data_IF_367980834393
#
_entry.id   IF_367980834393
#
_cell.length_a   1.000
_cell.length_b   1.000
_cell.length_c   1.000
_cell.angle_alpha   90.00
_cell.angle_beta   90.00
_cell.angle_gamma   90.00
#
_symmetry.space_group_name_H-M   'P 1'
#
loop_
_entity.id
_entity.type
_entity.pdbx_description
1 polymer ?
#
# COMPACT_ATOMS: atom_id res chain seq x y z
N UNK A 1 -23.50 -11.00 -19.89
CA UNK A 1 -22.49 -10.38 -19.66
C UNK A 1 -22.52 -9.48 -18.14
N UNK A 2 -22.27 -9.61 -16.99
CA UNK A 2 -22.05 -8.57 -16.04
C UNK A 2 -20.86 -7.64 -16.31
N UNK A 3 -21.43 -6.55 -16.45
CA UNK A 3 -20.67 -5.64 -16.36
C UNK A 3 -19.81 -5.41 -15.24
N UNK A 4 -18.51 -5.90 -14.66
CA UNK A 4 -18.09 -5.48 -13.70
C UNK A 4 -17.82 -3.71 -13.04
N UNK A 5 -18.10 -3.79 -11.89
CA UNK A 5 -17.42 -2.52 -11.75
C UNK A 5 -16.17 -1.89 -12.21
N UNK A 6 -16.40 -0.52 -13.01
CA UNK A 6 -15.63 0.42 -13.37
C UNK A 6 -14.21 0.14 -12.37
N UNK A 7 -12.98 -0.54 -12.74
CA UNK A 7 -11.54 -0.20 -12.12
C UNK A 7 -11.38 1.41 -12.24
N UNK A 8 -11.15 2.13 -11.61
CA UNK A 8 -10.66 3.30 -10.99
C UNK A 8 -8.90 3.97 -11.39
N UNK A 9 -8.54 2.59 -10.19
CA UNK A 9 -7.21 2.68 -9.89
C UNK A 9 -6.69 1.56 -10.15
N UNK A 10 -5.38 1.40 -11.14
CA UNK A 10 -4.70 0.01 -10.92
C UNK A 10 -3.93 -0.68 -9.77
N UNK A 11 -4.41 -1.49 -9.61
CA UNK A 11 -3.30 -2.56 -7.91
C UNK A 11 -2.85 -3.43 -8.79
N UNK A 12 -1.18 -3.66 -8.62
CA UNK A 12 -0.53 -4.78 -9.01
C UNK A 12 -0.16 -5.22 -7.71
N UNK A 13 -0.23 -6.58 -7.38
CA UNK A 13 0.06 -7.33 -6.17
C UNK A 13 1.64 -8.05 -6.53
N UNK A 14 2.33 -7.83 -6.06
CA UNK A 14 3.51 -8.90 -6.12
C UNK A 14 3.12 -10.81 -5.05
N UNK A 15 3.57 -11.73 -5.80
CA UNK A 15 2.95 -13.28 -5.61
C UNK A 15 2.97 -13.41 -4.64
N UNK A 16 4.47 -12.50 -3.46
CA UNK A 16 4.06 -12.89 -2.07
C UNK A 16 2.63 -13.04 -1.21
N UNK A 17 1.95 -11.42 -1.82
CA UNK A 17 0.75 -11.18 -1.16
C UNK A 17 -0.07 -11.73 -1.24
N UNK A 18 -0.10 -12.07 -2.63
CA UNK A 18 -1.15 -12.81 -3.17
C UNK A 18 -1.37 -14.30 -2.13
N UNK A 19 -0.01 -15.21 -2.09
CA UNK A 19 -0.10 -15.77 -1.24
C UNK A 19 -0.54 -15.83 0.39
N UNK A 20 -0.38 -14.83 0.77
CA UNK A 20 -1.11 -14.10 2.12
C UNK A 20 -2.38 -14.15 1.66
N UNK A 21 -3.02 -13.74 1.24
CA UNK A 21 -4.71 -13.60 0.54
C UNK A 21 -5.20 -15.22 0.60
N UNK A 22 -4.89 -16.03 0.11
CA UNK A 22 -4.90 -17.52 -0.08
C UNK A 22 -5.93 -18.17 1.13
N UNK A 23 -6.92 -18.09 0.71
CA UNK A 23 -8.01 -18.75 2.08
C UNK A 23 -7.40 -19.99 2.43
N UNK A 24 -7.21 -20.82 2.07
CA UNK A 24 -6.24 -22.20 2.04
C UNK A 24 -5.56 -22.59 2.81
N UNK A 25 -4.58 -21.00 3.58
CA UNK A 25 -3.71 -21.13 4.21
C UNK A 25 -4.15 -20.44 5.82
N UNK A 26 -5.35 -19.80 5.38
CA UNK A 26 -5.89 -19.22 6.81
C UNK A 26 -6.35 -20.45 7.40
N UNK A 27 -5.55 -20.56 8.46
CA UNK A 27 -5.52 -22.10 9.60
C UNK A 27 -5.81 -21.45 10.77
N UNK A 28 -6.27 -19.88 10.92
CA UNK A 28 -6.75 -19.14 12.11
C UNK A 28 -7.82 -18.16 10.96
N UNK A 29 -9.04 -18.13 12.38
CA UNK A 29 -10.27 -17.35 11.83
C UNK A 29 -9.58 -16.03 12.00
N UNK A 30 -9.27 -15.21 12.64
CA UNK A 30 -8.66 -14.45 12.94
C UNK A 30 -7.78 -13.93 11.60
N UNK A 31 -6.56 -14.99 11.41
CA UNK A 31 -6.02 -14.24 10.43
C UNK A 31 -6.85 -14.22 8.95
N UNK A 32 -7.93 -14.93 9.05
CA UNK A 32 -8.59 -15.20 7.65
C UNK A 32 -9.73 -13.32 7.63
N UNK A 33 -10.11 -13.11 9.06
CA UNK A 33 -11.04 -11.61 8.97
C UNK A 33 -9.92 -10.23 8.39
N UNK A 34 -8.63 -10.73 8.62
CA UNK A 34 -8.19 -10.04 8.65
C UNK A 34 -7.18 -10.00 7.29
N UNK A 35 -6.85 -10.58 6.80
CA UNK A 35 -6.91 -10.86 5.50
C UNK A 35 -7.59 -10.55 4.18
N UNK A 36 -9.31 -10.95 4.67
CA UNK A 36 -10.27 -10.90 3.78
C UNK A 36 -10.47 -9.10 4.07
N UNK A 37 -10.09 -8.56 5.45
CA UNK A 37 -10.44 -6.82 5.43
C UNK A 37 -9.56 -6.45 4.39
N UNK A 38 -8.10 -6.68 4.48
CA UNK A 38 -7.14 -6.25 3.63
C UNK A 38 -7.71 -6.19 2.47
N UNK A 39 -8.37 -7.15 1.50
CA UNK A 39 -8.61 -7.53 0.30
C UNK A 39 -9.75 -6.08 -0.05
N UNK A 40 -10.69 -5.94 1.16
CA UNK A 40 -11.73 -5.31 0.87
C UNK A 40 -10.90 -3.58 1.04
N UNK A 41 -9.85 -3.85 1.40
CA UNK A 41 -9.39 -2.53 1.20
C UNK A 41 -8.53 -2.20 -0.30
N UNK A 42 -7.78 -3.17 -0.64
CA UNK A 42 -7.72 -3.37 -1.92
C UNK A 42 -8.86 -3.03 -2.66
N UNK A 43 -9.98 -3.58 -2.92
CA UNK A 43 -11.18 -2.85 -3.79
C UNK A 43 -11.62 -2.14 -3.52
N UNK A 44 -11.63 -1.53 -2.20
CA UNK A 44 -11.80 0.15 -2.20
C UNK A 44 -10.35 0.88 -2.82
N UNK A 45 -9.46 0.49 -2.98
CA UNK A 45 -8.63 1.63 -3.70
C UNK A 45 -8.90 1.50 -5.00
N UNK A 46 -9.11 0.27 -5.65
CA UNK A 46 -9.22 0.03 -7.56
C UNK A 46 -10.82 0.53 -7.78
N UNK A 47 -11.48 0.53 -6.89
CA UNK A 47 -12.76 1.06 -6.80
C UNK A 47 -12.98 2.79 -7.28
N UNK A 48 -11.61 3.36 -6.94
CA UNK A 48 -11.62 4.67 -7.21
C UNK A 48 -12.57 5.32 -5.47
N UNK A 49 -12.58 4.72 -4.59
CA UNK A 49 -13.18 5.50 -3.53
C UNK A 49 -12.05 6.88 -3.33
N UNK A 50 -13.02 7.50 -2.41
CA UNK A 50 -12.42 8.97 -2.19
C UNK A 50 -11.04 7.73 -0.73
N UNK A 51 -10.43 8.26 -0.78
CA UNK A 51 -8.83 8.05 0.52
C UNK A 51 -8.17 8.84 0.55
N UNK A 52 -7.97 8.84 2.36
CA UNK A 52 -7.23 9.76 2.92
C UNK A 52 -5.87 9.81 2.74
N UNK A 53 -5.31 10.80 2.38
CA UNK A 53 -3.96 11.10 2.01
C UNK A 53 -2.84 11.04 2.88
N UNK A 54 -1.89 10.79 3.53
CA UNK A 54 -1.02 11.51 3.97
C UNK A 54 0.19 11.52 3.26
N UNK A 55 0.76 12.47 2.77
CA UNK A 55 1.91 13.07 1.83
C UNK A 55 2.66 13.75 2.81
N UNK A 56 2.57 14.32 4.11
CA UNK A 56 3.33 14.54 4.83
C UNK A 56 4.56 13.07 5.39
N UNK A 57 5.31 12.27 5.32
CA UNK A 57 5.65 11.23 6.45
C UNK A 57 6.02 11.23 7.56
N UNK A 58 5.94 12.33 8.29
CA UNK A 58 5.71 13.17 10.07
C UNK A 58 4.69 13.89 10.34
N UNK A 59 4.08 14.47 9.20
CA UNK A 59 2.51 14.90 9.46
C UNK A 59 1.03 13.95 9.11
N UNK A 60 1.29 13.27 9.06
CA UNK A 60 0.05 12.36 8.34
C UNK A 60 -1.01 12.05 9.84
N UNK A 61 -1.86 12.27 9.38
CA UNK A 61 -3.31 11.82 10.24
C UNK A 61 -2.91 10.19 10.29
N UNK A 62 -3.37 10.19 11.18
CA UNK A 62 -3.73 8.81 12.23
C UNK A 62 -4.66 7.66 10.98
N UNK A 63 -5.92 8.51 10.29
CA UNK A 63 -6.98 8.32 9.56
C UNK A 63 -6.11 8.00 8.11
N UNK A 64 -5.03 8.02 7.85
CA UNK A 64 -4.79 8.07 6.19
C UNK A 64 -4.72 6.61 6.00
N UNK A 65 -5.42 6.37 4.55
CA UNK A 65 -5.42 5.05 3.90
C UNK A 65 -3.94 4.75 3.40
N UNK A 66 -3.98 5.96 2.82
CA UNK A 66 -2.28 5.12 1.96
C UNK A 66 -0.79 6.35 2.49
N UNK A 67 -0.07 6.48 2.51
CA UNK A 67 0.98 7.44 3.23
C UNK A 67 2.01 7.37 2.59
N UNK A 68 2.92 8.23 2.67
CA UNK A 68 4.19 8.66 1.81
C UNK A 68 5.39 8.26 2.65
N UNK A 69 6.43 7.36 2.34
CA UNK A 69 7.24 6.96 3.32
C UNK A 69 8.63 7.99 3.24
N UNK A 70 9.11 8.25 4.05
CA UNK A 70 10.46 9.00 4.15
C UNK A 70 11.40 7.96 3.90
N UNK A 71 12.39 8.33 3.14
CA UNK A 71 12.84 9.62 2.14
C UNK A 71 11.66 9.95 0.97
N UNK A 72 10.91 10.92 0.67
CA UNK A 72 9.89 10.95 -0.47
C UNK A 72 10.73 10.64 -1.73
N UNK A 73 11.92 11.29 -1.91
CA UNK A 73 12.43 10.63 -3.12
C UNK A 73 12.94 9.30 -3.43
N UNK A 74 12.74 7.92 -2.60
CA UNK A 74 13.05 6.86 -2.95
C UNK A 74 11.15 6.53 -3.61
N UNK A 75 10.20 7.31 -3.49
CA UNK A 75 9.15 6.77 -4.00
C UNK A 75 7.92 5.61 -3.38
N UNK A 76 8.90 5.32 -2.29
CA UNK A 76 7.88 3.93 -1.20
C UNK A 76 6.61 4.60 -0.49
N UNK A 77 5.58 3.91 -0.95
CA UNK A 77 4.43 4.60 -0.54
C UNK A 77 4.05 3.24 0.77
N UNK A 78 3.10 3.46 1.16
CA UNK A 78 2.06 2.73 2.23
C UNK A 78 0.38 2.76 2.06
N UNK A 79 -0.13 1.53 1.64
CA UNK A 79 -1.49 1.35 2.10
C UNK A 79 -1.43 0.82 3.39
N UNK A 80 -2.24 1.28 4.38
CA UNK A 80 -2.74 1.53 6.01
C UNK A 80 -4.33 0.80 5.98
N UNK A 81 -3.97 -0.85 6.12
CA UNK A 81 -5.54 -1.50 7.00
C UNK A 81 -5.18 -1.40 8.05
N UNK A 82 -5.89 -0.53 8.88
CA UNK A 82 -5.90 -0.50 10.23
C UNK A 82 -6.42 -0.89 11.32
N UNK A 83 -7.77 -1.35 10.85
CA UNK A 83 -8.93 -2.33 11.49
C UNK A 83 -9.57 -3.43 10.77
N UNK A 84 -10.01 -4.66 11.31
CA UNK A 84 -9.56 -5.17 12.92
C UNK A 84 -7.69 -5.25 12.89
N UNK A 85 -7.68 -5.47 14.23
CA UNK A 85 -6.08 -5.28 14.62
C UNK A 85 -5.86 -6.97 14.27
N UNK A 86 -4.54 -7.30 14.30
CA UNK A 86 -3.46 -6.33 13.61
C UNK A 86 -3.21 -5.35 12.76
N UNK A 87 -2.82 -4.22 12.81
CA UNK A 87 -3.27 -3.10 11.17
C UNK A 87 -1.65 -3.59 10.35
N UNK A 88 -1.84 -4.08 9.10
CA UNK A 88 -1.31 -4.42 7.95
C UNK A 88 -0.94 -3.19 7.75
N UNK A 89 0.46 -3.21 6.88
CA UNK A 89 1.11 -1.85 6.10
C UNK A 89 1.65 -2.71 4.76
N UNK A 90 1.12 -2.24 3.59
CA UNK A 90 1.74 -2.78 2.11
C UNK A 90 2.23 -1.82 2.40
N UNK A 91 3.81 -1.83 1.47
CA UNK A 91 4.79 -1.41 1.17
C UNK A 91 4.71 -1.83 -0.46
N UNK A 92 5.10 -0.45 -0.96
CA UNK A 92 4.66 -0.59 -2.78
C UNK A 92 5.78 0.93 -2.94
N UNK A 93 4.85 0.74 -4.28
CA UNK A 93 5.62 2.17 -5.42
C UNK A 93 4.27 2.40 -5.87
N UNK A 94 4.14 3.52 -6.51
CA UNK A 94 3.60 4.18 -8.02
C UNK A 94 4.04 3.87 -9.27
N UNK A 95 3.82 3.53 -10.50
CA UNK A 95 4.40 3.48 -11.21
C UNK A 95 4.13 4.28 -12.69
N UNK A 96 3.08 4.82 -12.40
CA UNK A 96 2.45 5.71 -12.71
C UNK A 96 1.33 6.47 -12.27
N UNK A 97 0.78 7.75 -12.24
CA UNK A 97 -0.66 8.06 -11.69
C UNK A 97 -1.82 7.03 -11.59
N UNK A 98 -2.66 6.93 -10.69
CA UNK A 98 -3.68 5.77 -9.94
C UNK A 98 -3.40 4.72 -10.13
N UNK A 99 -1.16 3.87 -10.64
CA UNK A 99 -1.26 2.32 -11.07
C UNK A 99 -0.37 2.39 -9.59
N UNK A 100 -0.82 1.11 -8.53
CA UNK A 100 -0.14 1.13 -7.59
C UNK A 100 0.47 -0.12 -7.68
N UNK A 101 1.78 -0.46 -7.28
CA UNK A 101 2.21 -2.18 -7.20
C UNK A 101 2.60 -2.00 -5.87
N UNK A 102 1.79 -3.17 -5.29
CA UNK A 102 2.04 -3.72 -3.47
C UNK A 102 3.25 -4.65 -3.77
N UNK A 103 4.18 -4.28 -2.96
CA UNK A 103 5.55 -5.27 -3.06
C UNK A 103 5.78 -6.07 -1.69
N UNK A 104 5.13 -5.88 -0.56
CA UNK A 104 5.64 -6.41 0.33
C UNK A 104 4.69 -5.92 1.35
N UNK A 105 4.19 -7.24 2.33
CA UNK A 105 2.98 -6.57 3.86
C UNK A 105 4.23 -7.00 5.17
N UNK A 106 3.85 -5.85 6.13
CA UNK A 106 4.16 -5.95 7.44
C UNK A 106 3.40 -5.58 8.32
N UNK A 107 3.18 -6.72 9.49
CA UNK A 107 2.59 -5.95 10.45
C UNK A 107 2.45 -4.73 11.06
N UNK A 108 2.17 -3.51 11.35
CA UNK A 108 2.28 -2.32 11.84
C UNK A 108 3.19 -2.47 13.42
N UNK A 109 2.46 -3.32 13.85
CA UNK A 109 3.72 -3.96 15.87
C UNK A 109 5.00 -3.93 15.32
N UNK A 110 5.31 -4.89 14.25
CA UNK A 110 6.33 -5.09 14.14
C UNK A 110 7.47 -4.03 13.31
N UNK A 111 6.76 -3.27 12.73
CA UNK A 111 7.19 -1.57 12.51
C UNK A 111 8.56 -0.93 13.43
N UNK A 112 8.00 -0.64 14.30
CA UNK A 112 8.26 0.04 15.80
C UNK A 112 8.30 1.50 15.15
N UNK A 113 8.38 2.25 14.57
CA UNK A 113 7.95 3.72 14.63
C UNK A 113 8.85 4.25 12.58
N UNK A 114 8.72 5.32 12.70
CA UNK A 114 9.19 5.75 11.08
C UNK A 114 10.72 5.86 11.14
N UNK A 115 11.16 6.09 11.87
CA UNK A 115 13.39 6.25 12.09
C UNK A 115 13.54 4.82 12.97
N UNK A 116 12.86 3.83 13.52
CA UNK A 116 13.19 2.93 13.29
C UNK A 116 13.82 1.91 12.17
N UNK A 117 14.61 0.95 12.87
CA UNK A 117 15.58 0.25 11.94
C UNK A 117 14.67 -1.25 11.35
N UNK A 118 13.41 -1.18 11.86
CA UNK A 118 12.37 -2.06 11.22
C UNK A 118 11.61 -1.29 10.27
N UNK A 119 11.37 -0.41 10.42
CA UNK A 119 10.93 0.38 9.39
C UNK A 119 11.76 0.87 7.69
N UNK A 120 13.18 0.85 8.18
CA UNK A 120 14.04 1.36 7.75
C UNK A 120 14.39 -0.48 6.78
N UNK A 121 14.60 -0.83 7.37
CA UNK A 121 14.92 -2.46 6.64
C UNK A 121 13.46 -2.50 5.58
N UNK A 122 12.36 -2.39 6.38
CA UNK A 122 10.90 -2.81 5.14
C UNK A 122 11.01 -1.98 3.96
N UNK A 123 11.21 -1.00 4.06
CA UNK A 123 11.41 -0.01 3.27
C UNK A 123 12.56 -0.68 2.11
N UNK A 124 13.57 -0.76 2.38
CA UNK A 124 14.80 -1.07 1.56
C UNK A 124 14.22 -2.70 1.03
N UNK A 125 13.42 -3.78 1.72
CA UNK A 125 12.78 -4.65 1.63
C UNK A 125 12.16 -4.19 0.52
N UNK A 126 11.00 -3.54 0.23
CA UNK A 126 9.97 -3.18 -0.98
C UNK A 126 11.04 -2.25 -1.87
N UNK A 127 11.79 -1.48 -2.15
CA UNK A 127 12.86 -0.80 -2.88
C UNK A 127 13.37 -2.19 -3.59
N UNK A 128 14.59 -3.08 -3.08
CA UNK A 128 15.52 -3.83 -3.22
C UNK A 128 14.03 -5.04 -4.48
N UNK A 129 12.69 -5.70 -3.76
CA UNK A 129 11.41 -5.99 -4.84
C UNK A 129 11.48 -5.47 -5.92
N UNK A 130 11.15 -4.08 -5.93
CA UNK A 130 11.05 -3.07 -7.01
C UNK A 130 11.93 -3.38 -8.13
N UNK A 131 13.27 -3.39 -7.73
CA UNK A 131 14.21 -3.09 -8.44
C UNK A 131 14.38 -4.61 -9.29
N UNK A 132 14.27 -5.86 -8.26
CA UNK A 132 14.18 -6.96 -8.96
C UNK A 132 12.93 -7.49 -9.92
N UNK A 133 12.13 -6.87 -9.45
CA UNK A 133 10.53 -6.98 -10.48
C UNK A 133 10.70 -6.48 -11.73
N UNK A 134 11.05 -4.91 -11.62
CA UNK A 134 11.07 -4.08 -12.96
C UNK A 134 12.47 -3.81 -13.01
N UNK A 135 13.47 -3.91 -13.05
CA UNK A 135 15.33 -3.92 -13.14
C UNK A 135 15.11 -2.54 -14.79
N UNK A 136 15.55 -1.21 -14.06
CA UNK A 136 15.93 -0.03 -14.73
C UNK A 136 14.83 0.93 -14.82
N UNK A 137 13.57 0.33 -14.35
CA UNK A 137 12.18 1.32 -14.67
C UNK A 137 12.40 1.99 -13.02
N UNK A 138 11.99 3.36 -12.94
CA UNK A 138 11.74 4.01 -11.95
C UNK A 138 10.62 4.11 -11.35
N UNK A 139 10.64 4.57 -9.98
CA UNK A 139 9.20 4.69 -9.37
C UNK A 139 9.22 6.06 -9.52
N UNK A 140 7.57 6.04 -9.65
CA UNK A 140 7.20 7.54 -9.61
C UNK A 140 7.75 8.30 -8.36
N UNK A 141 7.93 9.54 -8.65
CA UNK A 141 8.60 10.16 -7.16
C UNK A 141 7.47 11.43 -8.09
N UNK A 142 7.17 12.54 -7.22
CA UNK A 142 6.51 13.64 -7.15
C UNK A 142 5.67 14.52 -5.68
N UNK A 143 5.47 15.82 -5.54
CA UNK A 143 5.49 16.59 -4.89
C UNK A 143 4.52 17.04 -4.41
N UNK A 144 3.53 16.86 -5.13
CA UNK A 144 1.74 16.94 -4.93
C UNK A 144 1.46 15.71 -5.39
N UNK A 145 -0.93 15.82 -4.66
CA UNK A 145 -1.49 14.39 -4.52
C UNK A 145 -1.77 14.64 -6.10
N UNK A 146 -1.63 15.00 -6.94
CA UNK A 146 -2.34 15.21 -8.37
C UNK A 146 -0.51 14.53 -9.28
N UNK A 147 0.14 14.43 -8.78
CA UNK A 147 1.28 13.29 -9.48
C UNK A 147 1.05 12.19 -9.07
N UNK A 148 0.08 11.76 -8.40
CA UNK A 148 -0.38 10.35 -8.07
C UNK A 148 -1.61 9.83 -8.20
N UNK A 149 -2.62 10.95 -8.22
CA UNK A 149 -3.58 10.57 -8.31
C UNK A 149 -4.61 11.23 -9.11
N UNK A 150 -5.39 10.66 -10.17
CA UNK A 150 -5.77 11.75 -11.01
C UNK A 150 -7.17 12.41 -10.63
N UNK A 151 -7.92 11.65 -9.62
CA UNK A 151 -9.28 11.62 -9.04
C UNK A 151 -9.75 10.92 -7.85
N UNK A 152 -10.38 12.04 -6.59
CA UNK A 152 -11.01 11.01 -5.58
C UNK A 152 -10.10 11.26 -4.89
N UNK A 153 -8.81 11.83 -4.26
CA UNK A 153 -7.78 11.60 -2.99
C UNK A 153 -8.23 12.93 -2.09
N UNK A 154 -7.99 12.76 -1.13
CA UNK A 154 -8.25 14.13 0.01
C UNK A 154 -6.76 13.89 0.87
N UNK A 155 -5.96 14.79 0.72
CA UNK A 155 -4.75 15.18 1.97
C UNK A 155 -5.66 15.37 3.49
N UNK A 156 -4.69 14.39 4.32
CA UNK A 156 -4.78 14.19 5.82
C UNK A 156 -3.75 14.17 6.67
#
# INVERSE_FOLDING_TARGET
MIEGDPCLRTLFLAKAIWEELDEETWNDPQLGVRYGQLEADFDRYVTGDTIPIGMDPYGKGDGAFMARIDPPHLGIWTIRSVAPKPAIRVFGAFCEPDLFVGLITRVRRDLGGPGSREWANAREDAIQRWDNLFPGHTRLTGGSLDDFFLQKAIIV
#
